data_IF_794312589575
#
_entry.id   IF_794312589575
#
_cell.length_a   1.000
_cell.length_b   1.000
_cell.length_c   1.000
_cell.angle_alpha   90.00
_cell.angle_beta   90.00
_cell.angle_gamma   90.00
#
_symmetry.space_group_name_H-M   'P 1'
#
loop_
_entity.id
_entity.type
_entity.pdbx_description
1 polymer ?
#
# COMPACT_ATOMS: atom_id res chain seq x y z
N UNK A 1 54.76 33.25 22.01
CA UNK A 1 54.22 32.88 20.95
C UNK A 1 53.50 32.40 20.80
N UNK A 2 52.33 31.68 21.38
CA UNK A 2 52.04 30.13 20.63
C UNK A 2 51.29 30.04 19.30
N UNK A 3 51.52 29.58 18.25
CA UNK A 3 51.14 29.37 17.42
C UNK A 3 49.38 29.21 17.31
N UNK A 4 48.45 29.57 16.59
CA UNK A 4 47.14 28.98 16.28
C UNK A 4 47.31 27.78 15.77
N UNK A 5 46.71 26.67 16.52
CA UNK A 5 46.13 25.48 15.87
C UNK A 5 45.11 25.81 14.80
N UNK A 6 45.25 25.96 13.64
CA UNK A 6 44.26 25.80 12.77
C UNK A 6 43.49 24.52 13.38
N UNK A 7 42.43 24.37 13.85
CA UNK A 7 41.13 23.61 13.75
C UNK A 7 41.00 23.22 12.24
N UNK A 8 41.59 22.12 11.71
CA UNK A 8 40.60 21.21 10.81
C UNK A 8 39.53 21.20 11.10
N UNK A 9 38.55 21.46 10.37
CA UNK A 9 37.12 21.33 10.52
C UNK A 9 36.75 20.05 9.23
N UNK A 10 36.79 18.54 9.56
CA UNK A 10 36.72 17.86 8.70
C UNK A 10 35.04 17.42 8.43
N UNK A 11 34.65 18.48 7.36
CA UNK A 11 33.97 18.37 6.91
C UNK A 11 33.43 17.12 6.10
N UNK A 12 32.78 16.02 7.01
CA UNK A 12 32.01 14.81 6.18
C UNK A 12 31.66 15.21 5.45
N UNK A 13 32.01 14.76 3.82
CA UNK A 13 31.43 15.14 2.21
C UNK A 13 30.82 14.18 1.63
N UNK A 14 30.92 12.69 2.17
CA UNK A 14 30.29 11.77 2.19
C UNK A 14 28.79 11.39 1.66
N UNK A 15 28.05 12.14 2.02
CA UNK A 15 26.61 12.86 1.51
C UNK A 15 26.38 13.30 0.22
N UNK A 16 27.67 14.38 0.08
CA UNK A 16 27.04 15.36 -1.01
C UNK A 16 27.92 14.84 -2.12
N UNK A 17 28.86 13.81 -2.03
CA UNK A 17 29.77 12.68 -2.78
C UNK A 17 28.69 11.61 -3.38
N UNK A 18 27.67 11.39 -2.66
CA UNK A 18 26.70 10.21 -3.09
C UNK A 18 26.16 10.77 -3.72
N UNK A 19 25.32 11.82 -3.39
CA UNK A 19 24.22 12.81 -4.25
C UNK A 19 24.81 13.23 -5.52
N UNK A 20 26.06 13.47 -5.48
CA UNK A 20 26.97 14.16 -6.67
C UNK A 20 26.87 12.97 -7.51
N UNK A 21 27.39 11.79 -7.42
CA UNK A 21 28.25 10.60 -7.76
C UNK A 21 26.36 9.89 -8.71
N UNK A 22 25.62 10.10 -7.51
CA UNK A 22 24.05 9.61 -8.19
C UNK A 22 23.71 10.48 -9.56
N UNK A 23 23.93 11.92 -9.39
CA UNK A 23 23.02 12.84 -10.42
C UNK A 23 24.02 12.89 -11.76
N UNK A 24 25.36 12.10 -11.35
CA UNK A 24 26.46 12.18 -13.25
C UNK A 24 26.42 10.66 -13.20
N UNK A 25 25.30 9.83 -12.52
CA UNK A 25 25.56 8.40 -12.89
C UNK A 25 27.10 7.44 -13.02
N UNK A 26 27.48 7.73 -11.93
CA UNK A 26 28.82 7.46 -11.79
C UNK A 26 28.60 5.88 -10.56
N UNK A 27 28.80 5.04 -11.47
CA UNK A 27 28.49 3.77 -10.41
C UNK A 27 29.50 3.00 -9.72
N UNK A 28 30.99 3.20 -10.52
CA UNK A 28 32.18 3.10 -9.88
C UNK A 28 32.25 3.99 -8.31
N UNK A 29 32.13 5.29 -8.76
CA UNK A 29 31.90 5.93 -7.11
C UNK A 29 30.72 5.71 -5.74
N UNK A 30 29.65 5.44 -6.36
CA UNK A 30 28.86 5.14 -6.00
C UNK A 30 28.95 3.67 -5.32
N UNK A 31 29.30 2.70 -5.88
CA UNK A 31 29.62 1.64 -5.17
C UNK A 31 30.72 1.65 -4.54
N UNK A 32 31.86 2.42 -4.25
CA UNK A 32 32.72 2.58 -3.54
C UNK A 32 32.47 3.46 -2.22
N UNK A 33 31.27 3.98 -2.53
CA UNK A 33 31.04 5.61 -0.95
C UNK A 33 30.08 4.63 -0.36
N UNK A 34 28.95 4.02 -1.32
CA UNK A 34 27.91 2.76 -0.25
C UNK A 34 28.77 1.79 0.36
N UNK A 35 29.80 1.53 0.33
CA UNK A 35 30.65 0.21 1.08
C UNK A 35 31.41 0.77 2.05
N UNK A 36 31.24 2.02 2.06
CA UNK A 36 32.01 2.68 3.54
C UNK A 36 31.04 2.73 4.67
N UNK A 37 31.44 2.84 6.04
CA UNK A 37 30.60 2.69 7.39
C UNK A 37 29.57 3.61 7.42
N UNK A 38 30.00 5.13 7.01
CA UNK A 38 29.39 6.21 6.50
C UNK A 38 28.44 6.31 5.05
N UNK A 39 28.65 5.47 4.24
CA UNK A 39 27.40 5.24 3.34
C UNK A 39 26.39 4.85 3.15
N UNK A 40 25.49 5.88 2.82
CA UNK A 40 23.55 5.11 3.03
C UNK A 40 23.25 5.76 1.62
N UNK A 41 22.49 4.66 0.83
CA UNK A 41 21.56 4.82 -0.21
C UNK A 41 20.67 5.61 -0.26
N UNK A 42 19.71 6.12 1.41
CA UNK A 42 18.95 6.92 1.73
C UNK A 42 19.77 8.31 1.89
N UNK A 43 20.44 8.99 2.25
CA UNK A 43 21.25 10.15 2.42
C UNK A 43 20.16 11.40 1.78
N UNK A 44 19.75 12.08 2.67
CA UNK A 44 19.26 13.92 1.59
C UNK A 44 20.00 15.49 1.48
N UNK A 45 19.60 15.39 0.31
CA UNK A 45 19.82 16.92 0.35
C UNK A 45 19.09 17.77 1.04
N UNK A 46 20.03 18.65 1.97
CA UNK A 46 19.33 19.66 2.70
C UNK A 46 18.80 20.81 2.62
N UNK A 47 18.94 21.46 0.79
CA UNK A 47 18.51 21.79 0.65
C UNK A 47 17.28 21.87 -0.45
N UNK A 48 16.94 20.82 -1.04
CA UNK A 48 15.77 20.48 -2.05
C UNK A 48 15.29 19.06 -1.21
N UNK A 49 15.43 18.32 0.01
CA UNK A 49 14.96 17.04 0.19
C UNK A 49 15.29 15.69 -0.53
N UNK A 50 16.13 15.93 -1.35
CA UNK A 50 16.11 15.04 -2.60
C UNK A 50 17.20 13.97 -2.16
N UNK A 51 16.57 12.25 -2.24
CA UNK A 51 17.49 11.47 -2.29
C UNK A 51 18.59 11.39 -3.34
N UNK A 52 19.19 10.17 -3.11
CA UNK A 52 20.22 10.02 -4.37
C UNK A 52 19.26 9.39 -5.51
N UNK A 53 18.06 8.64 -5.58
CA UNK A 53 16.88 7.97 -6.32
C UNK A 53 16.51 9.12 -7.25
N UNK A 54 15.83 10.16 -6.31
CA UNK A 54 15.41 11.65 -6.74
C UNK A 54 16.83 12.16 -7.71
N UNK A 55 17.82 12.11 -7.19
CA UNK A 55 19.11 12.55 -8.18
C UNK A 55 19.34 12.10 -9.49
N UNK A 56 19.15 10.71 -9.33
CA UNK A 56 19.50 10.48 -10.34
C UNK A 56 18.28 10.44 -11.65
N UNK A 57 17.50 10.35 -10.81
CA UNK A 57 16.12 10.48 -12.20
C UNK A 57 15.91 11.88 -12.43
N UNK A 58 16.03 12.85 -11.66
CA UNK A 58 16.11 14.05 -11.91
C UNK A 58 17.31 14.29 -13.17
N UNK A 59 18.37 13.93 -12.94
CA UNK A 59 19.51 14.23 -14.16
C UNK A 59 19.51 14.10 -15.53
N UNK A 60 18.27 13.27 -15.62
CA UNK A 60 17.42 13.33 -17.06
C UNK A 60 16.46 14.35 -17.30
N UNK A 61 16.09 15.54 -16.33
CA UNK A 61 15.44 16.24 -16.69
C UNK A 61 16.17 17.22 -17.66
N UNK A 62 15.41 17.59 -19.19
CA UNK A 62 16.09 18.61 -20.25
C UNK A 62 16.37 19.85 -19.73
N UNK A 63 17.76 20.67 -19.61
CA UNK A 63 17.63 22.11 -19.49
C UNK A 63 16.76 22.82 -20.39
N UNK A 64 15.51 23.77 -19.59
CA UNK A 64 15.17 24.47 -20.44
C UNK A 64 15.77 25.38 -21.40
N UNK A 65 16.73 25.75 -21.26
CA UNK A 65 17.55 26.89 -21.70
C UNK A 65 18.14 25.67 -23.52
N UNK A 66 18.71 24.25 -23.24
CA UNK A 66 18.59 23.23 -23.85
C UNK A 66 17.01 23.01 -25.22
N UNK A 67 16.09 23.38 -24.52
CA UNK A 67 14.48 23.10 -24.75
C UNK A 67 14.77 24.27 -26.14
N UNK A 68 14.91 25.43 -25.50
CA UNK A 68 14.58 26.59 -26.27
C UNK A 68 15.69 26.70 -27.97
N UNK A 69 16.50 26.49 -27.63
CA UNK A 69 17.81 26.43 -28.87
C UNK A 69 17.25 24.92 -29.79
N UNK A 70 16.54 23.58 -29.12
CA UNK A 70 16.42 22.70 -30.32
C UNK A 70 15.31 23.48 -31.04
N UNK A 71 14.57 24.22 -30.35
CA UNK A 71 13.17 24.56 -31.39
C UNK A 71 13.40 25.46 -32.69
N UNK A 72 14.59 25.92 -32.51
CA UNK A 72 15.08 26.94 -33.96
C UNK A 72 16.14 26.22 -34.71
N UNK A 73 16.32 25.00 -34.10
CA UNK A 73 17.03 24.06 -35.63
C UNK A 73 16.00 22.55 -35.84
N UNK A 74 16.25 22.27 -37.32
CA UNK A 74 15.33 20.95 -37.68
C UNK A 74 16.34 20.09 -36.93
N UNK A 75 16.41 18.99 -35.31
CA UNK A 75 16.92 18.21 -35.36
C UNK A 75 15.88 17.24 -35.95
N UNK A 76 16.47 16.15 -36.04
CA UNK A 76 15.67 14.91 -36.60
C UNK A 76 15.49 14.45 -35.34
N UNK A 77 14.18 14.10 -35.10
CA UNK A 77 13.15 13.82 -34.52
C UNK A 77 13.51 12.47 -33.32
N UNK A 78 14.13 11.23 -34.85
CA UNK A 78 14.52 10.12 -34.51
C UNK A 78 16.05 10.22 -33.66
N UNK A 79 16.92 11.04 -33.52
CA UNK A 79 18.03 11.71 -32.60
C UNK A 79 17.86 11.48 -31.44
N UNK A 80 16.65 12.56 -31.24
CA UNK A 80 16.51 13.36 -29.75
C UNK A 80 15.88 12.28 -28.78
N UNK A 81 15.03 10.73 -29.59
CA UNK A 81 14.58 10.26 -29.24
C UNK A 81 15.59 8.75 -28.62
N UNK A 82 16.39 8.96 -29.37
CA UNK A 82 17.48 8.02 -29.34
C UNK A 82 18.60 8.82 -28.06
N UNK A 83 19.02 9.86 -27.61
CA UNK A 83 19.56 10.34 -26.28
C UNK A 83 18.69 10.43 -24.85
N UNK A 84 17.46 10.49 -25.66
CA UNK A 84 16.68 10.23 -24.35
C UNK A 84 16.61 9.11 -23.61
N UNK A 85 16.62 7.93 -24.57
CA UNK A 85 16.44 6.64 -24.28
C UNK A 85 17.96 6.08 -23.91
N UNK A 86 19.41 6.86 -24.20
CA UNK A 86 20.48 6.14 -23.35
C UNK A 86 20.63 6.61 -22.08
N UNK A 87 20.71 8.27 -21.78
CA UNK A 87 19.86 8.98 -20.39
C UNK A 87 19.31 7.86 -19.66
N UNK A 88 17.91 7.61 -19.56
CA UNK A 88 17.14 6.91 -19.04
C UNK A 88 17.63 5.38 -18.79
N UNK A 89 18.47 4.40 -20.01
CA UNK A 89 19.40 3.57 -19.62
C UNK A 89 20.22 3.67 -18.39
N UNK A 90 21.18 5.03 -18.41
CA UNK A 90 22.08 4.88 -17.29
C UNK A 90 21.58 5.23 -16.41
N UNK A 91 20.58 5.93 -15.82
CA UNK A 91 19.46 6.43 -14.69
C UNK A 91 18.94 5.32 -14.22
N UNK A 92 18.39 4.34 -15.25
CA UNK A 92 18.08 3.09 -14.57
C UNK A 92 19.23 2.47 -14.14
N UNK A 93 20.40 2.04 -14.62
CA UNK A 93 21.78 1.09 -13.74
C UNK A 93 21.92 2.01 -12.60
N UNK A 94 22.18 2.77 -12.27
CA UNK A 94 21.88 3.75 -11.31
C UNK A 94 20.71 3.45 -10.21
N UNK A 95 20.06 3.79 -10.65
CA UNK A 95 18.50 3.21 -9.68
C UNK A 95 18.58 2.33 -9.31
N UNK A 96 18.52 1.14 -9.77
CA UNK A 96 18.90 -0.54 -9.61
C UNK A 96 19.65 -0.66 -9.13
N UNK A 97 21.08 -0.05 -8.88
CA UNK A 97 22.56 -0.16 -7.82
C UNK A 97 22.04 0.36 -6.63
N UNK A 98 21.17 1.82 -6.38
CA UNK A 98 21.04 2.47 -5.08
C UNK A 98 19.80 1.40 -4.94
N UNK A 99 18.55 0.99 -5.60
CA UNK A 99 17.81 -0.08 -4.71
C UNK A 99 18.37 -1.59 -4.51
N UNK A 100 19.55 -1.89 -4.79
CA UNK A 100 20.41 -2.76 -4.37
C UNK A 100 21.09 -2.76 -3.06
N UNK A 101 21.38 -1.28 -2.73
CA UNK A 101 22.02 -1.05 -1.76
C UNK A 101 20.78 -0.53 -0.80
N UNK A 102 19.77 -0.46 -0.66
CA UNK A 102 19.02 -0.35 0.52
C UNK A 102 18.03 0.75 0.44
N UNK A 103 18.07 1.50 -0.79
CA UNK A 103 17.48 2.94 -1.24
C UNK A 103 16.13 2.63 -1.32
N UNK A 104 15.62 3.78 -0.18
CA UNK A 104 13.90 3.78 -0.18
C UNK A 104 13.52 4.15 -1.51
N UNK A 105 12.23 3.21 -1.72
CA UNK A 105 11.54 3.52 -2.86
C UNK A 105 10.70 4.73 -3.20
N UNK A 106 10.27 5.10 -2.08
CA UNK A 106 8.88 6.03 -1.75
C UNK A 106 9.13 7.02 -0.75
N UNK A 107 9.85 7.41 -0.38
CA UNK A 107 10.43 8.59 -0.11
C UNK A 107 10.19 9.66 -0.82
N UNK A 108 10.02 11.17 0.11
CA UNK A 108 9.55 12.32 -0.14
C UNK A 108 10.80 12.82 -0.37
N UNK A 109 10.90 14.27 -1.61
CA UNK A 109 11.43 15.29 -1.50
C UNK A 109 10.69 16.42 -0.94
N UNK A 110 11.19 17.67 -0.85
CA UNK A 110 11.04 18.82 -0.47
C UNK A 110 9.50 19.15 -1.28
N UNK A 111 9.12 18.80 -2.26
CA UNK A 111 8.27 19.19 -3.50
C UNK A 111 6.97 17.89 -3.23
N UNK A 112 7.20 17.08 -1.96
CA UNK A 112 6.54 15.61 -1.97
C UNK A 112 5.83 14.73 -3.33
N UNK A 113 7.16 14.75 -4.18
CA UNK A 113 7.69 13.92 -4.81
C UNK A 113 7.74 12.63 -4.20
N UNK A 114 7.75 11.05 -4.60
CA UNK A 114 8.82 10.04 -4.66
C UNK A 114 9.25 10.04 -6.02
N UNK A 115 10.84 9.56 -5.76
CA UNK A 115 11.22 8.87 -7.23
C UNK A 115 10.94 8.65 -8.00
N UNK A 116 9.76 7.53 -7.73
CA UNK A 116 8.78 7.01 -9.62
C UNK A 116 7.78 8.17 -9.53
N UNK A 117 7.53 9.13 -8.56
CA UNK A 117 6.25 10.13 -9.29
C UNK A 117 7.53 11.28 -10.24
N UNK A 118 8.74 11.56 -9.94
CA UNK A 118 9.44 12.24 -10.36
C UNK A 118 9.66 11.15 -11.97
N UNK A 119 9.88 10.03 -12.01
CA UNK A 119 10.08 9.00 -13.30
C UNK A 119 8.84 9.46 -13.75
N UNK A 120 8.01 9.46 -13.11
CA UNK A 120 6.93 9.50 -14.20
C UNK A 120 6.44 10.40 -14.89
N UNK A 121 6.77 11.49 -14.11
CA UNK A 121 6.50 13.23 -14.65
C UNK A 121 7.62 13.41 -16.00
N UNK A 122 8.75 12.90 -15.64
CA UNK A 122 9.70 12.73 -16.82
C UNK A 122 9.61 11.97 -17.77
N UNK A 123 8.70 11.11 -17.82
CA UNK A 123 8.34 9.56 -19.03
C UNK A 123 9.49 8.80 -18.59
N UNK A 124 10.23 8.65 -18.11
CA UNK A 124 11.01 7.90 -18.04
C UNK A 124 10.59 6.24 -17.14
N UNK A 125 9.83 5.62 -18.16
CA UNK A 125 9.32 4.12 -17.99
C UNK A 125 9.84 3.22 -17.16
N UNK A 126 11.01 2.90 -17.71
CA UNK A 126 11.72 1.91 -17.02
C UNK A 126 12.71 2.26 -15.34
N UNK A 127 12.46 3.64 -15.64
CA UNK A 127 12.58 4.07 -14.10
C UNK A 127 11.65 3.50 -13.35
N UNK A 128 10.64 3.90 -13.69
CA UNK A 128 9.46 3.96 -12.89
C UNK A 128 8.97 2.94 -12.99
N UNK A 129 9.14 1.66 -13.80
CA UNK A 129 9.29 0.29 -13.59
C UNK A 129 9.72 -0.46 -12.35
N UNK A 130 10.81 0.02 -11.94
CA UNK A 130 11.99 -0.61 -11.51
C UNK A 130 11.32 -0.19 -9.99
N UNK A 131 11.27 1.22 -9.77
CA UNK A 131 10.42 1.85 -8.23
C UNK A 131 9.38 0.95 -7.98
N UNK A 132 8.12 1.09 -9.21
CA UNK A 132 7.00 -0.55 -8.57
C UNK A 132 7.44 -1.51 -8.34
N UNK A 133 8.52 -2.08 -9.23
CA UNK A 133 8.82 -3.69 -8.74
C UNK A 133 9.87 -3.38 -7.21
N UNK A 134 10.58 -2.40 -6.69
CA UNK A 134 11.34 -2.43 -5.91
C UNK A 134 10.00 -2.10 -4.61
N UNK A 135 8.66 -1.43 -4.81
CA UNK A 135 7.67 -1.41 -3.86
C UNK A 135 6.90 -2.48 -3.71
N UNK A 136 6.62 -3.58 -4.64
CA UNK A 136 6.15 -4.83 -4.54
C UNK A 136 7.28 -5.35 -3.62
N UNK A 137 8.42 -5.42 -4.01
CA UNK A 137 9.24 -6.73 -3.10
C UNK A 137 9.05 -6.10 -1.64
N UNK A 138 9.29 -5.15 -1.21
CA UNK A 138 9.68 -4.42 -0.09
C UNK A 138 8.63 -4.55 0.76
N UNK A 139 7.32 -4.24 0.32
CA UNK A 139 5.92 -4.49 1.00
C UNK A 139 5.86 -5.84 1.21
N UNK A 140 5.83 -7.14 -0.34
CA UNK A 140 6.00 -8.43 0.09
C UNK A 140 6.75 -9.12 1.44
N UNK A 141 7.97 -8.24 1.24
CA UNK A 141 9.22 -8.62 2.35
C UNK A 141 8.70 -8.23 3.78
N UNK A 142 8.02 -6.84 4.03
CA UNK A 142 6.98 -6.37 5.84
C UNK A 142 6.42 -7.04 6.17
N UNK A 143 5.39 -7.68 5.34
CA UNK A 143 4.34 -8.62 5.30
C UNK A 143 4.79 -9.70 5.94
N UNK A 144 5.88 -10.19 5.38
CA UNK A 144 6.13 -11.45 6.26
C UNK A 144 6.83 -11.26 7.42
N UNK A 145 7.61 -10.60 7.39
CA UNK A 145 8.46 -10.14 8.66
C UNK A 145 7.30 -10.14 10.26
N UNK A 146 6.42 -9.02 10.02
CA UNK A 146 4.97 -8.91 10.45
C UNK A 146 4.51 -10.00 11.03
N UNK A 147 4.61 -11.53 10.16
CA UNK A 147 3.98 -12.45 10.62
C UNK A 147 5.30 -12.97 11.56
N UNK A 148 6.40 -12.96 11.44
CA UNK A 148 7.29 -13.43 12.36
C UNK A 148 7.18 -13.10 13.61
N UNK A 149 7.22 -11.82 13.67
CA UNK A 149 7.12 -11.17 15.57
C UNK A 149 6.12 -11.63 16.54
N UNK A 150 4.57 -11.66 15.52
CA UNK A 150 3.84 -12.35 16.00
C UNK A 150 3.58 -13.69 16.63
N UNK A 151 4.80 -14.56 16.03
CA UNK A 151 4.76 -15.41 16.60
C UNK A 151 5.57 -15.91 17.70
N UNK A 152 6.64 -14.80 17.72
CA UNK A 152 7.55 -14.37 19.05
C UNK A 152 6.61 -14.05 20.21
N UNK A 153 5.75 -13.22 19.98
CA UNK A 153 5.04 -12.80 21.21
C UNK A 153 3.93 -13.74 21.52
N UNK A 154 3.38 -14.63 21.02
CA UNK A 154 2.71 -15.93 21.83
C UNK A 154 3.80 -16.61 21.97
N UNK A 155 5.08 -17.46 22.38
CA UNK A 155 5.83 -17.92 22.47
C UNK A 155 6.36 -17.53 24.38
N UNK A 156 6.40 -16.03 24.73
CA UNK A 156 6.83 -15.69 25.80
C UNK A 156 5.24 -15.58 26.81
N UNK A 157 3.97 -15.96 26.20
CA UNK A 157 3.05 -15.70 27.17
C UNK A 157 2.47 -17.04 27.85
N UNK A 158 3.34 -18.18 27.85
CA UNK A 158 3.29 -19.64 27.49
C UNK A 158 3.85 -20.14 29.06
N UNK A 159 4.57 -19.67 29.80
CA UNK A 159 5.32 -20.06 31.01
C UNK A 159 4.77 -19.60 32.37
N UNK A 160 3.91 -20.45 32.25
CA UNK A 160 3.41 -20.97 33.78
C UNK A 160 1.82 -22.08 33.52
N UNK A 161 2.11 -23.05 32.98
CA UNK A 161 1.86 -24.64 33.81
C UNK A 161 2.92 -25.82 33.08
N UNK A 162 3.36 -25.96 34.52
CA UNK A 162 3.55 -27.78 34.96
C UNK A 162 3.14 -28.20 35.04
N UNK A 163 2.69 -28.92 34.10
CA UNK A 163 1.77 -30.51 34.00
C UNK A 163 2.47 -31.68 33.86
N UNK A 164 3.06 -32.49 34.07
CA UNK A 164 3.87 -33.78 33.89
C UNK A 164 2.96 -34.20 32.67
N UNK A 165 4.18 -33.96 31.73
CA UNK A 165 4.01 -35.37 30.28
C UNK A 165 4.68 -36.76 30.50
N UNK A 166 4.90 -37.66 31.11
CA UNK A 166 5.16 -39.00 30.83
C UNK A 166 4.44 -39.47 29.53
N UNK A 167 5.31 -39.48 28.73
CA UNK A 167 5.19 -41.05 27.63
C UNK A 167 5.44 -40.77 26.46
N UNK A 168 6.62 -39.75 25.34
CA UNK A 168 6.47 -40.24 23.85
C UNK A 168 6.86 -41.90 23.75
N UNK A 169 6.48 -42.09 23.14
CA UNK A 169 6.33 -44.04 22.73
C UNK A 169 7.42 -43.86 21.55
N UNK A 170 9.08 -43.88 21.13
CA UNK A 170 9.78 -44.13 20.13
C UNK A 170 9.17 -45.29 19.61
N UNK A 171 8.42 -45.35 18.15
CA UNK A 171 8.10 -46.32 17.43
C UNK A 171 9.82 -46.76 16.34
N UNK A 172 9.98 -47.81 17.19
CA UNK A 172 11.20 -48.57 16.19
C UNK A 172 10.52 -49.17 14.99
N UNK A 173 10.65 -48.66 13.45
CA UNK A 173 10.50 -49.40 12.51
C UNK A 173 11.65 -50.60 12.65
N UNK A 174 11.53 -51.66 11.89
CA UNK A 174 12.42 -52.99 12.13
C UNK A 174 13.31 -53.24 10.78
N UNK A 175 14.09 -51.87 10.51
CA UNK A 175 15.26 -52.49 8.93
C UNK A 175 15.90 -51.35 10.05
N UNK A 176 17.02 -51.42 10.90
CA UNK A 176 18.56 -50.63 11.45
C UNK A 176 19.38 -50.66 10.44
N UNK A 177 18.57 -49.03 9.75
CA UNK A 177 19.44 -48.06 8.88
C UNK A 177 19.46 -46.72 9.75
N UNK A 178 20.47 -46.55 10.66
CA UNK A 178 20.71 -45.32 11.36
C UNK A 178 20.70 -43.87 10.04
N UNK A 179 19.38 -43.07 9.66
CA UNK A 179 19.64 -42.16 8.95
C UNK A 179 20.82 -41.03 9.85
N UNK A 180 21.75 -41.27 9.52
CA UNK A 180 22.89 -39.33 10.51
C UNK A 180 21.82 -38.19 9.56
N UNK A 181 21.00 -37.52 9.94
CA UNK A 181 21.15 -36.23 9.61
C UNK A 181 22.04 -35.44 9.51
N UNK A 182 22.80 -35.25 8.41
CA UNK A 182 23.95 -34.32 7.74
C UNK A 182 23.34 -33.09 8.09
N UNK A 183 24.06 -32.14 9.56
CA UNK A 183 24.22 -30.93 10.05
C UNK A 183 24.87 -30.19 8.75
N UNK A 184 23.76 -29.43 7.90
CA UNK A 184 24.47 -28.53 7.07
C UNK A 184 24.71 -27.37 8.16
N UNK A 185 26.71 -27.36 8.78
CA UNK A 185 27.58 -25.83 8.75
C UNK A 185 26.90 -24.82 7.91
N UNK A 186 26.00 -24.29 8.67
CA UNK A 186 25.76 -22.47 8.27
C UNK A 186 27.10 -21.77 8.02
N UNK A 187 27.32 -21.34 7.18
CA UNK A 187 28.15 -20.49 6.63
C UNK A 187 28.05 -19.27 8.07
N UNK A 188 29.21 -19.03 8.49
CA UNK A 188 28.97 -17.98 9.41
C UNK A 188 29.59 -16.68 9.16
N UNK A 189 29.07 -16.51 7.99
CA UNK A 189 29.49 -15.19 7.23
C UNK A 189 28.03 -14.38 6.92
N UNK A 190 26.95 -14.84 7.15
CA UNK A 190 25.54 -14.24 7.04
C UNK A 190 25.91 -12.45 7.46
N UNK A 191 25.53 -11.55 6.98
CA UNK A 191 25.90 -10.24 8.14
C UNK A 191 24.25 -9.93 8.96
N UNK A 192 24.46 -9.74 10.22
CA UNK A 192 23.95 -9.99 11.61
C UNK A 192 23.00 -8.30 10.43
N UNK A 193 22.09 -8.89 10.78
CA UNK A 193 20.33 -8.25 10.27
C UNK A 193 20.01 -7.00 11.29
N UNK A 194 20.43 -7.57 12.55
CA UNK A 194 20.12 -7.12 13.75
C UNK A 194 20.81 -6.46 14.92
N UNK A 195 20.73 -4.87 14.69
CA UNK A 195 21.70 -3.66 15.64
C UNK A 195 21.94 -4.65 17.16
N UNK A 196 23.01 -4.02 17.74
CA UNK A 196 23.23 -4.76 19.69
C UNK A 196 21.99 -4.31 20.39
N UNK A 197 21.45 -3.56 20.06
CA UNK A 197 19.79 -3.51 20.62
C UNK A 197 18.26 -3.81 20.49
N UNK A 198 18.38 -4.55 19.34
CA UNK A 198 17.65 -5.62 18.93
C UNK A 198 16.44 -4.94 17.72
N UNK A 199 17.50 -3.54 17.66
CA UNK A 199 16.35 -2.67 16.26
C UNK A 199 16.76 -3.21 14.54
N UNK A 200 15.36 -3.60 14.10
CA UNK A 200 16.24 -3.43 12.79
C UNK A 200 16.32 -2.41 11.90
N UNK A 201 17.37 -2.48 11.10
CA UNK A 201 17.39 -0.88 10.67
C UNK A 201 16.60 -0.95 9.18
N UNK A 202 15.27 -0.29 9.10
CA UNK A 202 14.60 -0.13 7.97
C UNK A 202 12.53 -0.31 8.41
N UNK A 203 12.43 -1.25 9.61
CA UNK A 203 11.17 -1.26 10.09
C UNK A 203 10.79 -0.37 10.84
N UNK A 204 10.93 0.90 9.89
CA UNK A 204 9.71 1.96 10.23
C UNK A 204 8.75 1.98 9.74
N UNK A 205 7.30 2.00 10.02
CA UNK A 205 5.96 1.63 8.97
C UNK A 205 6.20 2.64 7.78
N UNK A 206 5.91 2.61 7.24
CA UNK A 206 5.00 3.14 5.52
C UNK A 206 5.24 4.65 6.09
N UNK A 207 5.75 5.69 5.65
CA UNK A 207 5.95 6.77 6.11
C UNK A 207 4.62 7.74 5.94
N UNK A 208 4.86 7.88 7.53
CA UNK A 208 3.61 8.57 8.04
C UNK A 208 3.00 9.46 6.80
N UNK A 209 2.30 10.35 6.07
CA UNK A 209 2.09 11.49 5.68
C UNK A 209 2.14 12.42 6.46
N UNK A 210 2.88 13.01 6.61
CA UNK A 210 3.43 13.91 7.49
C UNK A 210 2.35 15.31 6.78
N UNK A 211 1.66 15.78 7.24
CA UNK A 211 1.18 16.97 6.92
C UNK A 211 1.54 18.17 7.98
N UNK A 212 2.42 19.22 7.74
CA UNK A 212 2.58 20.21 8.36
C UNK A 212 1.30 21.12 8.14
N UNK A 213 1.21 22.00 9.62
CA UNK A 213 -0.24 22.88 9.41
C UNK A 213 -0.04 24.22 9.24
N UNK A 214 -0.65 25.01 9.35
CA UNK A 214 -0.65 26.57 8.86
C UNK A 214 0.66 27.11 9.78
N UNK A 215 0.83 26.73 10.37
CA UNK A 215 1.87 27.06 11.96
C UNK A 215 3.37 25.99 11.71
N UNK A 216 3.23 25.01 11.19
CA UNK A 216 4.65 24.41 10.65
C UNK A 216 4.60 22.91 11.65
N UNK A 217 3.41 22.80 12.43
CA UNK A 217 3.54 21.91 13.46
C UNK A 217 3.16 20.57 12.75
N UNK A 218 3.79 19.54 12.87
CA UNK A 218 3.50 18.11 12.38
C UNK A 218 2.50 17.77 12.98
N UNK A 219 1.39 17.09 12.07
CA UNK A 219 0.33 16.73 12.39
C UNK A 219 -0.21 15.53 12.38
N UNK A 220 -0.34 14.46 12.84
CA UNK A 220 -0.28 12.78 12.71
C UNK A 220 -1.53 12.72 11.78
N UNK A 221 -1.84 12.49 10.52
CA UNK A 221 -3.15 12.54 9.62
C UNK A 221 -2.94 10.83 9.31
N UNK A 222 -2.84 10.05 10.62
CA UNK A 222 -3.56 8.72 11.07
C UNK A 222 -4.57 8.84 11.30
N UNK A 223 -5.77 8.50 10.57
CA UNK A 223 -7.16 8.11 10.91
C UNK A 223 -7.17 6.50 11.05
N UNK A 224 -6.84 6.60 12.46
CA UNK A 224 -7.62 4.93 12.85
C UNK A 224 -8.51 4.31 13.36
N UNK A 225 -9.08 3.19 12.88
CA UNK A 225 -10.35 2.75 12.99
C UNK A 225 -11.21 2.76 14.36
N UNK A 226 -10.40 3.03 15.83
CA UNK A 226 -10.73 3.20 16.74
C UNK A 226 -11.25 5.09 16.76
N UNK A 227 -10.47 5.87 16.23
CA UNK A 227 -10.78 6.92 16.25
C UNK A 227 -11.88 7.60 15.50
N UNK A 228 -11.87 6.65 13.94
CA UNK A 228 -12.90 7.01 13.68
C UNK A 228 -14.25 6.56 13.75
N UNK A 229 -14.55 5.23 14.26
CA UNK A 229 -15.68 4.82 15.48
C UNK A 229 -15.80 5.56 16.44
N UNK A 230 -15.14 6.19 16.86
CA UNK A 230 -15.45 7.54 17.88
C UNK A 230 -16.27 8.40 17.37
N UNK A 231 -15.64 8.88 16.47
CA UNK A 231 -15.97 10.31 15.66
C UNK A 231 -17.38 10.45 15.72
N UNK A 232 -17.85 11.74 15.57
CA UNK A 232 -18.96 12.24 15.27
C UNK A 232 -19.11 12.71 13.60
N UNK A 233 -19.58 12.26 12.67
CA UNK A 233 -20.28 12.28 10.98
C UNK A 233 -20.81 12.74 10.90
N UNK A 234 -20.51 13.98 9.87
CA UNK A 234 -21.44 14.87 8.96
C UNK A 234 -21.72 14.13 8.08
N UNK A 235 -23.09 14.16 7.69
CA UNK A 235 -23.54 13.70 6.27
C UNK A 235 -23.89 15.31 5.41
N UNK A 236 -23.73 15.45 4.51
CA UNK A 236 -23.35 16.85 3.67
C UNK A 236 -24.15 16.24 2.88
N UNK A 237 -25.15 16.15 2.33
CA UNK A 237 -25.45 16.49 0.73
C UNK A 237 -24.71 15.20 -0.21
N UNK A 238 -23.87 14.96 -0.50
CA UNK A 238 -23.14 14.53 -1.86
C UNK A 238 -21.91 13.88 -0.58
N UNK A 239 -21.79 14.00 0.44
CA UNK A 239 -20.24 13.35 0.86
C UNK A 239 -20.55 12.90 2.93
N UNK A 240 -19.92 12.40 2.83
CA UNK A 240 -19.51 11.78 4.08
C UNK A 240 -18.52 12.32 5.10
N UNK A 241 -18.21 12.86 6.22
CA UNK A 241 -17.13 13.45 6.63
C UNK A 241 -16.94 13.10 7.91
N UNK A 242 -15.22 12.51 8.54
CA UNK A 242 -15.34 12.13 9.62
C UNK A 242 -16.00 13.99 11.03
N UNK A 243 -15.43 14.18 12.31
CA UNK A 243 -15.31 14.84 12.69
C UNK A 243 -13.34 15.90 12.35
N UNK A 244 -13.03 15.47 11.69
CA UNK A 244 -11.56 16.70 11.45
C UNK A 244 -11.85 16.88 9.84
N UNK A 245 -13.09 16.49 9.62
CA UNK A 245 -13.82 16.89 7.93
C UNK A 245 -12.56 15.92 7.25
N UNK A 246 -11.89 15.00 7.37
CA UNK A 246 -11.62 13.93 6.77
C UNK A 246 -12.76 13.52 5.53
N UNK A 247 -12.46 13.36 4.29
CA UNK A 247 -13.80 12.47 3.28
C UNK A 247 -13.15 11.39 3.76
N UNK A 248 -14.42 10.68 4.51
CA UNK A 248 -14.87 9.39 4.67
C UNK A 248 -15.54 8.28 3.31
N UNK A 249 -16.73 9.12 2.65
CA UNK A 249 -17.31 8.29 1.44
C UNK A 249 -17.86 9.65 0.57
N UNK A 250 -17.88 9.85 -0.82
CA UNK A 250 -18.55 10.64 -1.81
C UNK A 250 -18.96 10.34 -2.68
N UNK A 251 -20.41 11.11 -3.14
CA UNK A 251 -20.95 10.63 -4.36
C UNK A 251 -20.02 10.56 -5.65
N UNK A 252 -19.02 10.81 -6.18
CA UNK A 252 -18.45 11.01 -7.36
C UNK A 252 -18.23 9.29 -7.30
N UNK A 253 -18.14 8.66 -6.10
CA UNK A 253 -17.98 7.26 -6.33
C UNK A 253 -19.13 5.99 -7.05
N UNK A 254 -20.03 6.90 -7.15
CA UNK A 254 -21.17 6.40 -7.47
C UNK A 254 -21.36 5.33 -8.93
N UNK A 255 -20.23 5.64 -9.90
CA UNK A 255 -20.13 5.12 -11.57
C UNK A 255 -19.03 4.03 -11.04
N UNK A 256 -18.20 3.82 -9.70
CA UNK A 256 -17.31 2.95 -9.76
C UNK A 256 -18.07 2.04 -8.88
N UNK A 257 -19.48 2.47 -8.44
CA UNK A 257 -20.15 1.28 -7.47
C UNK A 257 -21.01 0.65 -8.12
N UNK A 258 -21.61 1.45 -9.56
CA UNK A 258 -22.58 0.82 -10.39
C UNK A 258 -21.88 -0.23 -10.71
N UNK A 259 -20.57 -0.21 -11.61
CA UNK A 259 -19.91 -1.22 -12.05
C UNK A 259 -19.59 -2.34 -11.53
N UNK A 260 -19.24 -1.68 -10.30
CA UNK A 260 -18.48 -3.29 -9.34
C UNK A 260 -19.86 -3.91 -9.08
N UNK A 261 -21.54 -3.68 -8.93
CA UNK A 261 -22.58 -4.64 -8.92
C UNK A 261 -23.03 -4.94 -10.13
N UNK A 262 -22.18 -4.28 -11.14
CA UNK A 262 -22.68 -4.86 -12.55
C UNK A 262 -21.98 -6.29 -12.63
N UNK A 263 -20.89 -6.17 -11.93
CA UNK A 263 -19.57 -7.45 -11.84
C UNK A 263 -19.80 -8.38 -11.29
N UNK A 264 -20.35 -7.69 -9.70
CA UNK A 264 -20.52 -9.17 -9.02
C UNK A 264 -22.36 -9.42 -8.85
N UNK A 265 -22.89 -8.47 -9.44
CA UNK A 265 -24.43 -9.31 -9.16
C UNK A 265 -24.72 -9.58 -10.92
N UNK A 266 -24.12 -10.21 -11.68
CA UNK A 266 -24.86 -10.10 -13.31
C UNK A 266 -26.17 -10.78 -13.39
N UNK A 267 -26.79 -11.02 -12.59
CA UNK A 267 -28.13 -11.40 -12.60
C UNK A 267 -29.24 -10.89 -11.70
N UNK A 268 -30.32 -11.17 -11.16
CA UNK A 268 -31.39 -11.00 -10.01
C UNK A 268 -31.16 -11.85 -9.23
N UNK A 269 -31.58 -11.63 -8.46
CA UNK A 269 -32.00 -12.81 -6.89
C UNK A 269 -30.58 -13.66 -6.29
N UNK A 270 -29.51 -12.86 -6.57
CA UNK A 270 -28.28 -13.62 -5.42
C UNK A 270 -28.35 -13.03 -4.55
N UNK A 271 -27.53 -13.58 -3.69
CA UNK A 271 -27.58 -13.14 -2.19
C UNK A 271 -25.92 -12.82 -2.41
N UNK A 272 -25.78 -11.27 -1.54
CA UNK A 272 -24.70 -10.46 -1.04
C UNK A 272 -24.43 -10.02 0.00
N UNK A 273 -23.51 -10.15 0.46
CA UNK A 273 -22.67 -9.28 1.42
C UNK A 273 -22.09 -8.17 1.13
N UNK A 274 -22.06 -7.05 1.74
CA UNK A 274 -21.29 -5.42 1.82
C UNK A 274 -21.16 -5.32 3.11
N UNK A 275 -19.73 -5.29 3.27
CA UNK A 275 -18.69 -4.84 4.36
C UNK A 275 -18.60 -3.38 3.99
N UNK A 276 -19.13 -2.50 5.24
CA UNK A 276 -19.64 -1.18 5.10
C UNK A 276 -20.37 -0.35 4.36
N UNK A 277 -21.39 0.45 5.31
CA UNK A 277 -22.19 0.93 4.71
C UNK A 277 -22.39 2.19 4.11
N UNK A 278 -21.12 3.09 4.95
CA UNK A 278 -21.09 4.36 4.90
C UNK A 278 -22.35 5.73 4.05
N UNK A 279 -22.41 5.98 2.99
CA UNK A 279 -23.51 6.55 2.44
C UNK A 279 -24.86 5.67 1.87
N UNK A 280 -24.57 4.56 2.12
CA UNK A 280 -25.03 3.45 0.86
C UNK A 280 -25.48 3.70 -0.26
N UNK A 281 -24.42 3.70 -0.99
CA UNK A 281 -24.65 4.07 -2.32
C UNK A 281 -24.31 2.87 -2.94
N UNK A 282 -23.75 2.19 -2.87
CA UNK A 282 -23.58 0.60 -3.12
C UNK A 282 -24.69 -0.07 -2.84
N UNK A 283 -25.04 -0.62 -1.93
CA UNK A 283 -26.67 -0.88 -1.05
C UNK A 283 -27.47 -0.77 -1.45
N UNK A 284 -27.57 0.51 -1.79
CA UNK A 284 -28.97 1.52 -3.12
C UNK A 284 -29.30 0.53 -4.30
N UNK A 285 -27.92 0.54 -5.05
CA UNK A 285 -27.45 -0.34 -6.38
C UNK A 285 -28.03 -1.95 -6.10
N UNK A 286 -27.47 -2.25 -5.21
CA UNK A 286 -27.86 -3.84 -4.67
C UNK A 286 -29.56 -4.13 -4.67
N UNK A 287 -29.90 -3.02 -4.41
CA UNK A 287 -31.33 -3.01 -3.97
C UNK A 287 -32.18 -3.45 -5.21
N UNK A 288 -31.46 -2.15 -5.95
CA UNK A 288 -32.37 -1.36 -7.35
C UNK A 288 -31.81 -3.04 -8.39
N UNK A 289 -30.75 -3.59 -8.04
CA UNK A 289 -30.91 -4.61 -9.00
C UNK A 289 -31.27 -6.11 -8.28
N UNK A 290 -32.14 -5.80 -7.75
CA UNK A 290 -33.03 -6.72 -6.71
C UNK A 290 -32.32 -8.15 -6.28
N UNK A 291 -31.89 -8.43 -5.33
CA UNK A 291 -31.16 -9.06 -4.95
C UNK A 291 -31.69 -9.96 -3.93
N UNK A 292 -31.76 -10.94 -4.01
CA UNK A 292 -32.99 -11.56 -2.98
C UNK A 292 -32.46 -12.08 -1.20
N UNK A 293 -31.59 -11.92 -0.90
CA UNK A 293 -30.66 -11.57 0.54
C UNK A 293 -29.92 -10.68 0.43
N UNK A 294 -29.41 -9.65 1.20
CA UNK A 294 -28.73 -8.75 1.39
C UNK A 294 -28.34 -8.50 3.00
N UNK A 295 -26.85 -8.96 3.15
CA UNK A 295 -26.69 -8.23 4.82
C UNK A 295 -25.35 -7.85 4.30
N UNK A 296 -25.44 -6.56 5.44
CA UNK A 296 -25.09 -5.38 5.76
C UNK A 296 -24.14 -5.46 6.87
N UNK A 297 -22.90 -5.27 6.97
CA UNK A 297 -21.90 -5.06 8.10
C UNK A 297 -21.48 -3.49 8.29
N UNK A 298 -22.06 -3.04 9.36
CA UNK A 298 -21.25 -1.72 9.68
C UNK A 298 -21.29 -1.09 11.17
N UNK A 299 -20.42 -0.64 11.34
CA UNK A 299 -19.58 -0.68 12.63
C UNK A 299 -19.79 0.61 13.12
N UNK A 300 -20.11 1.74 12.93
CA UNK A 300 -19.90 2.85 13.09
C UNK A 300 -21.38 3.38 13.56
N UNK A 301 -21.82 4.08 14.51
CA UNK A 301 -22.89 4.23 15.27
C UNK A 301 -23.84 5.52 14.76
N UNK A 302 -23.14 6.30 13.99
CA UNK A 302 -24.46 7.34 13.29
C UNK A 302 -24.55 6.66 11.88
N UNK A 303 -23.83 5.90 11.43
CA UNK A 303 -24.00 5.35 10.02
C UNK A 303 -25.21 4.33 10.58
N UNK A 304 -24.90 3.71 11.34
CA UNK A 304 -26.22 3.09 12.05
C UNK A 304 -27.45 3.53 12.55
N UNK A 305 -27.32 4.74 12.88
CA UNK A 305 -28.78 5.82 13.30
C UNK A 305 -29.00 6.10 12.07
N UNK A 306 -28.52 6.44 11.12
CA UNK A 306 -28.91 7.00 9.47
C UNK A 306 -29.27 5.92 8.83
N UNK A 307 -28.59 4.80 9.08
CA UNK A 307 -29.57 3.40 8.71
C UNK A 307 -30.94 3.15 8.74
N UNK A 308 -31.32 3.40 10.13
CA UNK A 308 -32.66 3.03 10.82
C UNK A 308 -33.26 4.28 10.60
N UNK A 309 -32.98 5.68 10.39
CA UNK A 309 -34.08 6.63 9.89
C UNK A 309 -34.31 6.14 8.06
N UNK A 310 -33.43 5.64 7.63
CA UNK A 310 -33.70 5.69 6.15
C UNK A 310 -34.07 4.46 5.82
N UNK A 311 -34.57 4.12 7.12
CA UNK A 311 -35.72 2.33 6.76
C UNK A 311 -34.82 1.56 6.24
N UNK A 312 -33.44 1.06 6.43
CA UNK A 312 -33.04 -0.04 5.79
C UNK A 312 -33.22 -1.15 6.48
N UNK A 313 -33.57 -1.35 7.87
CA UNK A 313 -33.81 -2.20 9.04
C UNK A 313 -35.47 -2.85 8.35
N UNK A 314 -36.26 -2.42 7.53
CA UNK A 314 -37.13 -2.99 7.15
C UNK A 314 -37.18 -3.19 5.63
N UNK A 315 -36.52 -3.01 4.89
CA UNK A 315 -36.53 -3.32 3.60
C UNK A 315 -36.18 -4.92 3.67
N UNK A 316 -37.06 -5.55 2.80
CA UNK A 316 -37.51 -6.74 2.36
C UNK A 316 -35.96 -7.48 2.27
N UNK A 317 -35.87 -9.11 2.78
CA UNK A 317 -34.05 -9.77 2.24
C UNK A 317 -32.65 -8.81 2.74
N UNK A 318 -33.31 -7.53 3.46
CA UNK A 318 -32.15 -6.85 4.12
C UNK A 318 -31.71 -7.27 5.91
N UNK A 319 -30.42 -7.75 5.94
CA UNK A 319 -30.29 -7.83 7.17
C UNK A 319 -28.56 -7.35 7.73
N UNK A 320 -29.48 -6.40 8.90
CA UNK A 320 -28.18 -5.83 9.31
C UNK A 320 -27.38 -6.22 9.84
N UNK A 321 -25.51 -5.97 10.12
CA UNK A 321 -25.10 -6.97 11.38
C UNK A 321 -24.14 -5.55 11.68
N UNK A 322 -24.79 -5.07 13.26
CA UNK A 322 -24.27 -3.91 13.55
C UNK A 322 -22.67 -4.60 14.61
N UNK A 323 -21.84 -3.92 14.14
CA UNK A 323 -20.45 -4.18 14.74
C UNK A 323 -19.34 -4.25 13.65
N UNK A 324 -18.30 -4.31 14.64
CA UNK A 324 -16.86 -4.50 13.50
C UNK A 324 -17.08 -6.05 12.76
N UNK A 325 -16.93 -6.08 11.30
CA UNK A 325 -16.23 -7.18 10.73
C UNK A 325 -15.91 -8.14 11.30
N UNK A 326 -14.69 -8.00 11.70
CA UNK A 326 -14.24 -9.19 12.75
C UNK A 326 -14.52 -9.80 13.67
N UNK A 327 -15.54 -9.00 13.99
CA UNK A 327 -16.55 -9.81 15.28
C UNK A 327 -18.09 -10.45 14.68
N UNK A 328 -18.41 -10.10 13.73
CA UNK A 328 -19.55 -10.34 13.37
C UNK A 328 -19.12 -11.97 11.86
N UNK A 329 -18.38 -11.58 10.73
CA UNK A 329 -17.74 -12.20 10.01
C UNK A 329 -17.19 -13.96 10.71
N UNK A 330 -17.20 -14.29 11.52
CA UNK A 330 -16.80 -15.29 12.06
C UNK A 330 -18.04 -16.17 12.01
N UNK A 331 -19.45 -15.29 12.81
CA UNK A 331 -20.09 -15.86 13.12
C UNK A 331 -21.29 -16.72 11.74
N UNK A 332 -20.67 -15.35 10.28
CA UNK A 332 -21.61 -15.98 9.60
C UNK A 332 -20.92 -16.81 8.92
N UNK A 333 -19.47 -17.22 9.05
CA UNK A 333 -18.97 -18.61 8.29
C UNK A 333 -19.49 -19.69 9.77
N UNK A 334 -19.68 -19.43 10.83
CA UNK A 334 -19.89 -20.68 11.72
C UNK A 334 -21.62 -20.79 10.75
N UNK A 335 -22.07 -20.24 10.89
CA UNK A 335 -23.65 -20.00 10.69
C UNK A 335 -23.72 -20.95 9.28
N UNK A 336 -22.36 -21.04 8.43
CA UNK A 336 -22.95 -21.51 6.89
C UNK A 336 -23.41 -20.54 5.96
N UNK A 337 -23.55 -19.59 6.31
CA UNK A 337 -23.80 -18.29 5.22
C UNK A 337 -22.78 -18.47 4.31
N UNK A 338 -24.26 -18.26 2.59
CA UNK A 338 -22.68 -18.64 1.81
C UNK A 338 -23.34 -17.34 -0.11
N UNK A 339 -22.98 -16.24 -0.06
CA UNK A 339 -22.77 -15.23 -1.04
C UNK A 339 -22.03 -15.24 -2.65
N UNK A 340 -23.00 -15.06 -3.18
CA UNK A 340 -22.79 -14.90 -4.52
C UNK A 340 -22.07 -13.73 -5.41
N UNK A 341 -21.87 -12.84 -4.44
CA UNK A 341 -21.42 -12.00 -4.04
C UNK A 341 -21.29 -10.94 -3.11
N UNK A 342 -20.03 -10.83 -2.75
CA UNK A 342 -19.23 -10.04 -1.59
C UNK A 342 -18.43 -8.72 -2.37
N UNK A 343 -18.80 -7.33 -0.75
CA UNK A 343 -18.22 -6.29 -1.47
C UNK A 343 -17.26 -5.80 -0.40
N UNK A 344 -16.40 -5.40 -0.02
CA UNK A 344 -15.19 -5.22 1.04
C UNK A 344 -15.60 -3.38 0.90
N UNK A 345 -15.63 -2.42 1.69
CA UNK A 345 -14.98 -1.05 1.75
C UNK A 345 -15.36 -0.56 3.14
N UNK A 346 -14.26 -0.89 3.86
CA UNK A 346 -14.25 -0.14 5.02
C UNK A 346 -13.31 0.95 5.13
N UNK A 347 -13.57 1.94 6.09
CA UNK A 347 -12.94 3.39 6.37
C UNK A 347 -12.15 3.22 7.47
N UNK A 348 -10.14 3.94 7.24
CA UNK A 348 -9.36 4.03 8.28
C UNK A 348 -8.77 2.44 8.82
N UNK A 349 -8.71 1.41 8.25
CA UNK A 349 -8.70 0.22 8.08
C UNK A 349 -7.49 0.25 7.35
N UNK A 350 -5.74 -0.25 7.49
CA UNK A 350 -4.97 -1.02 7.01
C UNK A 350 -5.10 -2.08 6.00
N UNK A 351 -4.01 -2.03 4.94
CA UNK A 351 -4.19 -3.26 4.23
C UNK A 351 -3.81 -4.81 4.89
N UNK A 352 -3.69 -4.92 5.75
CA UNK A 352 -3.86 -6.06 6.44
C UNK A 352 -5.01 -6.51 6.90
N UNK A 353 -5.94 -5.42 6.90
CA UNK A 353 -7.48 -5.81 7.52
C UNK A 353 -8.29 -6.24 6.15
N UNK A 354 -8.18 -5.79 4.76
CA UNK A 354 -8.70 -6.44 4.02
C UNK A 354 -7.76 -7.73 3.53
N UNK A 355 -6.87 -7.92 3.67
CA UNK A 355 -5.56 -9.21 3.31
C UNK A 355 -6.22 -10.61 4.62
N UNK A 356 -6.55 -10.14 5.83
CA UNK A 356 -7.10 -10.52 6.70
C UNK A 356 -8.04 -11.32 6.33
N UNK A 357 -9.77 -10.53 5.66
CA UNK A 357 -10.69 -10.79 5.21
C UNK A 357 -10.74 -11.72 4.05
N UNK A 358 -9.82 -11.33 2.91
CA UNK A 358 -9.97 -12.12 1.85
C UNK A 358 -8.85 -13.93 2.34
N UNK A 359 -7.91 -13.48 2.70
CA UNK A 359 -7.60 -14.65 3.51
C UNK A 359 -8.28 -15.97 4.13
N UNK A 360 -8.73 -15.13 5.17
CA UNK A 360 -9.21 -15.70 6.38
C UNK A 360 -10.49 -16.43 6.18
N UNK A 361 -11.45 -15.42 5.63
CA UNK A 361 -12.83 -15.67 5.59
C UNK A 361 -13.72 -15.82 3.81
N UNK A 362 -13.09 -15.25 3.07
CA UNK A 362 -13.79 -15.34 2.21
C UNK A 362 -13.76 -16.72 1.46
N UNK A 363 -13.33 -17.63 1.51
CA UNK A 363 -13.18 -18.94 1.23
C UNK A 363 -14.44 -19.66 1.51
N UNK A 364 -14.90 -19.25 2.93
CA UNK A 364 -15.82 -20.00 3.89
C UNK A 364 -17.23 -19.18 3.58
N UNK A 365 -17.31 -18.07 3.28
CA UNK A 365 -18.48 -16.73 2.53
C UNK A 365 -18.84 -16.74 0.96
N UNK A 366 -18.46 -16.58 0.31
CA UNK A 366 -18.01 -17.07 -1.34
C UNK A 366 -18.86 -18.05 -1.66
N UNK A 367 -19.65 -18.23 -2.38
CA UNK A 367 -20.02 -19.56 -3.13
C UNK A 367 -18.97 -20.14 -4.68
N UNK A 368 -18.95 -21.00 -4.59
CA UNK A 368 -17.81 -21.21 -5.35
C UNK A 368 -17.44 -20.71 -6.94
N UNK A 369 -18.89 -19.97 -7.18
CA UNK A 369 -19.28 -19.22 -8.55
C UNK A 369 -19.21 -17.89 -8.40
N UNK A 370 -18.83 -17.44 -7.13
CA UNK A 370 -19.66 -16.39 -6.71
C UNK A 370 -18.42 -15.11 -7.01
N UNK A 371 -18.14 -14.31 -6.90
CA UNK A 371 -17.49 -13.17 -6.61
C UNK A 371 -17.36 -12.38 -5.70
N UNK A 372 -15.73 -11.68 -5.45
CA UNK A 372 -15.44 -10.91 -4.50
C UNK A 372 -15.24 -9.80 -5.40
N UNK A 373 -15.19 -8.42 -4.52
CA UNK A 373 -14.77 -6.96 -5.13
C UNK A 373 -14.63 -6.14 -4.09
N UNK A 374 -13.74 -5.56 -3.77
CA UNK A 374 -13.47 -4.47 -2.81
C UNK A 374 -13.43 -2.98 -3.07
N UNK A 375 -13.31 -1.48 -2.27
CA UNK A 375 -12.61 -0.69 -2.81
C UNK A 375 -11.39 -0.21 -3.16
N UNK A 376 -10.70 -0.73 -3.92
CA UNK A 376 -9.62 -0.08 -4.63
C UNK A 376 -8.74 0.85 -4.36
N UNK A 377 -8.52 1.66 -3.04
CA UNK A 377 -8.18 3.11 -2.58
C UNK A 377 -6.97 3.44 -1.86
N UNK A 378 -5.95 1.68 -2.04
CA UNK A 378 -4.57 1.60 -1.26
C UNK A 378 -3.82 2.54 -2.01
N UNK A 379 -2.93 3.83 -1.58
CA UNK A 379 -2.02 4.15 -2.33
C UNK A 379 -2.81 5.06 -3.01
N UNK A 380 -3.63 5.77 -3.16
CA UNK A 380 -4.62 6.39 -4.16
C UNK A 380 -3.86 7.73 -3.88
N UNK A 381 -3.49 8.28 -3.29
CA UNK A 381 -2.81 9.69 -3.31
C UNK A 381 -1.77 9.57 -4.45
N UNK A 382 -1.27 8.75 -4.83
CA UNK A 382 -0.01 9.09 -5.93
C UNK A 382 0.31 7.82 -6.84
N UNK A 383 0.27 7.68 -7.89
CA UNK A 383 0.28 6.18 -9.18
C UNK A 383 1.54 5.51 -8.54
N UNK A 384 2.44 5.55 -8.20
CA UNK A 384 3.37 4.86 -7.91
C UNK A 384 2.84 3.74 -6.64
N UNK A 385 2.74 4.26 -5.86
CA UNK A 385 1.98 3.74 -4.49
C UNK A 385 0.74 2.94 -5.10
N UNK A 386 -0.13 3.27 -5.88
CA UNK A 386 -1.32 2.63 -6.07
C UNK A 386 -1.09 1.41 -6.93
N UNK A 387 0.31 1.68 -7.78
CA UNK A 387 0.68 0.99 -8.80
C UNK A 387 1.16 -0.41 -7.71
N UNK A 388 1.86 -0.05 -6.91
CA UNK A 388 3.09 -0.84 -6.17
C UNK A 388 1.77 -1.57 -5.60
N UNK A 389 0.44 -1.09 -4.33
CA UNK A 389 -0.57 -1.79 -3.77
C UNK A 389 -1.53 -2.59 -4.75
N UNK A 390 -1.79 -1.86 -5.72
CA UNK A 390 -2.41 -2.98 -6.56
C UNK A 390 -1.86 -4.63 -6.99
N UNK A 391 -0.36 -4.53 -7.53
CA UNK A 391 0.33 -5.56 -7.77
C UNK A 391 0.13 -6.29 -6.36
N UNK A 392 0.34 -5.85 -5.09
CA UNK A 392 0.69 -6.47 -4.14
C UNK A 392 -1.09 -7.39 -3.70
N UNK A 393 -2.04 -6.83 -3.90
CA UNK A 393 -3.30 -7.13 -3.44
C UNK A 393 -3.07 -8.60 -4.32
N UNK A 394 -2.99 -7.96 -5.84
CA UNK A 394 -3.65 -9.02 -6.51
C UNK A 394 -2.11 -10.36 -6.44
N UNK A 395 -1.39 -10.18 -6.09
CA UNK A 395 -0.43 -11.49 -5.35
C UNK A 395 -1.11 -12.16 -4.17
N UNK A 396 -1.21 -11.61 -2.98
CA UNK A 396 -1.98 -11.86 -1.95
C UNK A 396 -3.51 -12.59 -2.18
N UNK A 397 -4.25 -12.43 -3.27
CA UNK A 397 -5.16 -12.60 -3.91
C UNK A 397 -4.86 -14.31 -4.56
N UNK A 398 -4.03 -14.40 -5.38
CA UNK A 398 -3.93 -15.35 -5.94
C UNK A 398 -2.88 -15.86 -5.14
N UNK A 399 -2.58 -16.04 -4.22
CA UNK A 399 -1.97 -16.78 -3.09
C UNK A 399 -3.03 -17.77 -2.22
N UNK A 400 -4.08 -16.89 -1.81
CA UNK A 400 -5.58 -17.02 -1.33
C UNK A 400 -6.11 -18.03 -2.10
N UNK A 401 -5.68 -18.41 -3.65
CA UNK A 401 -6.27 -19.38 -3.92
C UNK A 401 -7.76 -18.12 -5.04
N UNK A 402 -7.83 -17.30 -5.41
CA UNK A 402 -8.16 -15.98 -6.05
C UNK A 402 -7.67 -15.40 -7.26
N UNK A 403 -8.30 -15.65 -8.40
CA UNK A 403 -7.67 -14.77 -9.44
C UNK A 403 -8.69 -13.50 -9.80
N UNK A 404 -8.07 -12.38 -10.05
CA UNK A 404 -8.36 -11.21 -10.40
C UNK A 404 -7.88 -10.51 -11.13
N UNK A 405 -8.98 -10.25 -12.17
CA UNK A 405 -9.28 -9.36 -12.82
C UNK A 405 -9.74 -7.48 -12.63
N UNK A 406 -9.02 -7.04 -13.11
CA UNK A 406 -8.77 -5.36 -12.93
C UNK A 406 -9.49 -4.74 -14.49
N UNK A 407 -10.42 -3.91 -14.08
CA UNK A 407 -11.30 -2.84 -15.07
C UNK A 407 -10.80 -1.63 -14.75
N UNK A 408 -9.99 -0.73 -15.99
CA UNK A 408 -9.71 0.60 -15.39
C UNK A 408 -11.20 1.19 -15.79
N UNK A 409 -11.00 2.68 -15.27
CA UNK A 409 -12.17 3.21 -14.74
C UNK A 409 -11.85 4.82 -14.63
N UNK A 410 -12.16 5.20 -15.83
CA UNK A 410 -11.54 7.07 -15.61
C UNK A 410 -12.21 7.62 -14.93
N UNK A 411 -11.37 8.31 -13.65
CA UNK A 411 -12.13 9.28 -13.29
C UNK A 411 -11.54 10.79 -13.68
N UNK A 412 -12.98 11.32 -13.58
CA UNK A 412 -12.73 13.17 -14.10
C UNK A 412 -11.76 13.59 -12.94
N UNK A 413 -11.38 14.72 -13.14
CA UNK A 413 -10.87 15.51 -12.45
C UNK A 413 -11.41 16.46 -11.06
N UNK A 414 -11.33 15.70 -10.11
CA UNK A 414 -12.01 15.77 -8.53
C UNK A 414 -12.11 17.66 -8.16
N UNK A 415 -10.88 18.26 -8.55
CA UNK A 415 -10.31 18.98 -7.94
C UNK A 415 -10.78 20.36 -8.80
N UNK A 416 -11.02 20.24 -10.00
CA UNK A 416 -12.00 21.17 -10.83
C UNK A 416 -13.30 21.06 -10.87
N UNK A 417 -14.03 20.09 -10.34
CA UNK A 417 -15.53 19.37 -10.16
C UNK A 417 -15.95 20.32 -8.69
N UNK A 418 -14.32 20.62 -7.55
CA UNK A 418 -14.54 21.00 -6.85
C UNK A 418 -15.52 20.04 -5.60
N UNK A 419 -15.26 18.96 -5.53
CA UNK A 419 -15.57 17.15 -4.81
C UNK A 419 -14.65 17.57 -3.49
N UNK A 420 -13.14 18.26 -3.51
CA UNK A 420 -12.34 18.44 -2.06
C UNK A 420 -12.77 20.23 -1.39
N UNK A 421 -13.68 20.59 -2.38
CA UNK A 421 -14.21 21.70 -0.97
C UNK A 421 -14.31 21.38 0.40
N UNK A 422 -13.75 22.24 1.29
CA UNK A 422 -13.78 21.91 2.60
C UNK A 422 -13.78 20.56 3.27
N UNK A 423 -12.92 19.51 2.35
CA UNK A 423 -12.29 18.06 2.80
C UNK A 423 -11.19 18.68 3.51
N UNK A 424 -10.72 18.32 4.38
CA UNK A 424 -8.94 18.66 5.02
C UNK A 424 -8.17 17.20 3.96
N UNK A 425 -8.45 16.19 4.04
CA UNK A 425 -7.80 15.02 3.89
C UNK A 425 -8.56 14.34 2.22
N UNK A 426 -7.57 14.28 0.96
CA UNK A 426 -8.06 13.55 -0.57
C UNK A 426 -7.56 12.63 -0.07
N UNK A 427 -8.63 11.35 -0.26
CA UNK A 427 -8.36 10.19 -0.56
C UNK A 427 -8.21 9.79 -1.63
N UNK A 428 -8.33 10.35 -2.74
CA UNK A 428 -7.96 10.15 -4.08
C UNK A 428 -7.12 11.56 -5.07
N UNK A 429 -6.37 11.23 -5.80
CA UNK A 429 -5.85 11.75 -6.80
C UNK A 429 -5.35 11.38 -7.94
N UNK A 430 -6.18 10.38 -8.69
CA UNK A 430 -5.51 9.75 -9.59
C UNK A 430 -6.88 9.94 -10.54
N UNK A 431 -5.95 9.75 -11.99
CA UNK A 431 -7.02 9.74 -13.09
C UNK A 431 -7.89 8.50 -13.41
N UNK A 432 -7.60 7.11 -13.20
CA UNK A 432 -8.12 6.06 -13.06
C UNK A 432 -8.10 5.06 -11.95
N UNK A 433 -9.65 4.34 -11.93
CA UNK A 433 -9.52 3.46 -10.84
C UNK A 433 -9.58 2.22 -11.65
N UNK A 434 -9.18 1.42 -10.81
CA UNK A 434 -8.69 -0.27 -11.51
C UNK A 434 -9.29 -1.22 -10.15
N UNK A 435 -11.08 -1.45 -11.04
CA UNK A 435 -12.06 -1.93 -10.62
C UNK A 435 -11.75 -3.25 -10.00
N UNK A 436 -11.27 -4.07 -8.71
CA UNK A 436 -11.48 -5.77 -8.96
C UNK A 436 -12.36 -6.41 -9.28
N UNK A 437 -12.40 -7.55 -9.90
CA UNK A 437 -13.14 -8.87 -9.78
C UNK A 437 -12.31 -9.96 -9.30
N UNK A 438 -12.52 -10.27 -8.26
CA UNK A 438 -11.67 -11.89 -7.65
C UNK A 438 -12.95 -12.87 -7.98
N UNK A 439 -12.40 -14.10 -8.37
CA UNK A 439 -13.38 -15.32 -8.66
C UNK A 439 -12.35 -16.51 -8.25
N UNK A 440 -12.66 -18.03 -7.51
CA UNK A 440 -11.87 -18.77 -7.10
C UNK A 440 -11.18 -19.61 -8.16
N UNK A 441 -10.05 -19.63 -8.24
CA UNK A 441 -9.52 -20.08 -9.43
C UNK A 441 -9.72 -21.85 -9.76
N UNK A 442 -10.35 -21.72 -10.76
CA UNK A 442 -11.22 -22.93 -11.39
C UNK A 442 -10.35 -24.02 -11.55
#
# INVERSE_FOLDING_TARGET
MADPQAMEIDTDTTDQEILLAATNHDLDSLRRLLRTPKGSANVVDSDTGMTPLHAAIAACEADEDTAQDKIDMDVDEAATLNDTALEEEEALKTVKLLLENGAIWNDLDDNNETPGCLALRLGLKKCYEAMVEAGVRAELLLSRLDGFEMLAQYEDDSEEEEEDAEGFEIIENENGDSLQASMVEVDESAPELVGPDGTVPGAESVPELVQIDENGQETKVDVNSEDYLASELTFKGDRLLDADKNGVMMSWETDIMLKTVDRLCPERGLRVLNVGHGMGIIDGIFQDKKVAVHHIIEAHPDVLARMRKDGWYEKPGVKIHEGRWQDVVPQLVEENQVFDGIYFDTFAEEYKALKEFFTEYVIGLLDPEGRFGFFNGLGADRQVCYDVYTRVVEMDLFDAGMDTEFEDIHIPDLDEQGEWEGVRRRYWALDNYRMPTCKFVG
#
